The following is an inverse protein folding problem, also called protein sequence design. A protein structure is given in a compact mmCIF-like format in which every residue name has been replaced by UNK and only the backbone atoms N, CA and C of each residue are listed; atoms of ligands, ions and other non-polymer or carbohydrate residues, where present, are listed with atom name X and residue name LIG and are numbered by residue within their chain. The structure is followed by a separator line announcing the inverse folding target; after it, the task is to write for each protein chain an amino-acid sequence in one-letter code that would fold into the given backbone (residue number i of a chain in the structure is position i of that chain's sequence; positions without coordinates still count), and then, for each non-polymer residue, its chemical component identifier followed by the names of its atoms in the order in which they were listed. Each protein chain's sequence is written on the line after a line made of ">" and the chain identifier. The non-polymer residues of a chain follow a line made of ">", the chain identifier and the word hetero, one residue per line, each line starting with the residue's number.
data_IF_378254991567
#
_entry.id   IF_378254991567
#
_cell.length_a   1.000
_cell.length_b   1.000
_cell.length_c   1.000
_cell.angle_alpha   90.00
_cell.angle_beta   90.00
_cell.angle_gamma   90.00
#
_symmetry.space_group_name_H-M   'P 1'
#
loop_
_entity.id
_entity.type
_entity.pdbx_description
1 polymer ?
#
# COMPACT_ATOMS: atom_id res chain seq x y z
N UNK A 1 -38.52 -25.60 4.24
CA UNK A 1 -38.50 -26.40 3.53
C UNK A 1 -39.70 -26.60 2.08
N UNK A 2 -40.61 -25.92 2.34
CA UNK A 2 -41.58 -25.84 1.10
C UNK A 2 -42.18 -24.62 -0.02
N UNK A 3 -41.02 -24.02 0.48
CA UNK A 3 -41.60 -22.42 -0.58
C UNK A 3 -40.48 -22.46 -1.94
N UNK A 4 -39.68 -23.25 -2.34
CA UNK A 4 -38.68 -23.27 -3.47
C UNK A 4 -39.57 -24.49 -4.31
N UNK A 5 -40.70 -24.88 -3.77
CA UNK A 5 -41.30 -26.17 -4.79
C UNK A 5 -42.49 -24.99 -5.39
N UNK A 6 -43.05 -23.95 -4.77
CA UNK A 6 -43.67 -23.44 -5.71
C UNK A 6 -43.78 -22.40 -6.90
N UNK A 7 -41.97 -22.11 -6.95
CA UNK A 7 -42.02 -21.18 -8.12
C UNK A 7 -41.31 -22.06 -9.00
N UNK A 8 -41.72 -21.46 -10.21
CA UNK A 8 -41.49 -21.75 -11.84
C UNK A 8 -39.81 -22.10 -12.00
N UNK A 9 -39.51 -22.81 -12.86
CA UNK A 9 -37.91 -23.65 -12.95
C UNK A 9 -37.16 -22.32 -13.27
N UNK A 10 -37.94 -21.03 -14.27
CA UNK A 10 -36.91 -20.33 -14.33
C UNK A 10 -37.16 -19.31 -13.50
N UNK A 11 -38.03 -19.33 -12.36
CA UNK A 11 -38.00 -18.25 -11.43
C UNK A 11 -36.43 -19.10 -10.08
N UNK A 12 -36.24 -20.06 -10.39
CA UNK A 12 -35.50 -21.04 -9.41
C UNK A 12 -34.03 -20.86 -10.21
N UNK A 13 -34.12 -20.36 -11.14
CA UNK A 13 -32.81 -20.60 -12.07
C UNK A 13 -32.39 -18.80 -12.32
N UNK A 14 -33.49 -17.74 -12.16
CA UNK A 14 -32.71 -16.07 -11.38
C UNK A 14 -32.61 -16.04 -10.59
N UNK A 15 -32.88 -17.12 -9.07
CA UNK A 15 -32.41 -17.08 -7.74
C UNK A 15 -31.40 -17.45 -7.85
N UNK A 16 -30.71 -18.89 -7.92
CA UNK A 16 -29.66 -19.36 -8.44
C UNK A 16 -28.39 -18.13 -8.53
N UNK A 17 -28.93 -17.56 -10.19
CA UNK A 17 -28.09 -16.75 -11.01
C UNK A 17 -28.00 -15.21 -9.92
N UNK A 18 -28.44 -14.99 -8.99
CA UNK A 18 -29.15 -13.92 -8.80
C UNK A 18 -27.72 -14.43 -6.82
N UNK A 19 -27.99 -15.52 -6.56
CA UNK A 19 -27.39 -15.96 -5.12
C UNK A 19 -25.95 -15.79 -5.56
N UNK A 20 -25.58 -16.73 -6.20
CA UNK A 20 -24.13 -16.58 -7.19
C UNK A 20 -23.32 -15.17 -7.69
N UNK A 21 -24.37 -14.30 -7.34
CA UNK A 21 -23.89 -13.14 -8.17
C UNK A 21 -23.24 -12.45 -6.37
N UNK A 22 -24.43 -12.51 -5.59
CA UNK A 22 -24.51 -11.88 -4.37
C UNK A 22 -22.57 -12.58 -4.14
N UNK A 23 -22.54 -13.86 -3.99
CA UNK A 23 -21.51 -14.80 -3.55
C UNK A 23 -20.28 -14.22 -4.52
N UNK A 24 -20.24 -13.92 -5.57
CA UNK A 24 -19.23 -13.29 -6.45
C UNK A 24 -18.52 -11.77 -5.82
N UNK A 25 -19.85 -10.70 -5.68
CA UNK A 25 -20.14 -9.88 -4.75
C UNK A 25 -19.29 -9.60 -3.80
N UNK A 26 -19.46 -10.23 -2.73
CA UNK A 26 -18.78 -10.83 -1.57
C UNK A 26 -17.29 -11.29 -1.51
N UNK A 27 -16.83 -12.14 -2.39
CA UNK A 27 -15.83 -12.47 -2.32
C UNK A 27 -14.93 -11.39 -3.19
N UNK A 28 -15.33 -10.52 -4.08
CA UNK A 28 -14.70 -9.56 -4.75
C UNK A 28 -14.93 -8.67 -3.61
N UNK A 29 -15.21 -7.62 -2.87
CA UNK A 29 -15.26 -6.93 -1.78
C UNK A 29 -13.81 -7.32 -0.39
N UNK A 30 -14.05 -8.99 -0.19
CA UNK A 30 -13.30 -9.09 1.09
C UNK A 30 -11.90 -9.09 -0.20
N UNK A 31 -11.87 -9.78 -1.17
CA UNK A 31 -10.81 -10.00 -2.75
C UNK A 31 -9.78 -8.22 -2.27
N UNK A 32 -10.63 -7.38 -2.90
CA UNK A 32 -10.36 -5.84 -2.66
C UNK A 32 -9.56 -5.66 -1.51
N UNK A 33 -10.04 -6.27 -0.17
CA UNK A 33 -10.20 -5.50 1.39
C UNK A 33 -8.75 -5.83 1.47
N UNK A 34 -7.94 -7.34 1.27
CA UNK A 34 -6.80 -8.29 1.12
C UNK A 34 -5.71 -7.62 0.56
N UNK A 35 -6.29 -6.87 -1.27
CA UNK A 35 -5.07 -6.03 -1.43
C UNK A 35 -5.00 -4.89 -0.70
N UNK A 36 -5.59 -4.13 -0.60
CA UNK A 36 -5.90 -2.83 0.24
C UNK A 36 -4.90 -3.10 1.28
N UNK A 37 -4.92 -4.27 2.27
CA UNK A 37 -3.96 -4.43 3.58
C UNK A 37 -2.80 -4.91 3.07
N UNK A 38 -2.55 -5.79 1.81
CA UNK A 38 -1.45 -6.41 1.39
C UNK A 38 -0.57 -5.34 0.80
N UNK A 39 -1.16 -4.32 0.44
CA UNK A 39 -0.61 -2.90 -0.56
C UNK A 39 0.03 -2.15 0.82
N UNK A 40 -0.62 -1.94 1.72
CA UNK A 40 -0.17 -1.17 3.03
C UNK A 40 1.24 -1.80 3.16
N UNK A 41 0.91 -3.00 3.85
CA UNK A 41 1.62 -3.60 4.68
C UNK A 41 3.10 -4.53 3.93
N UNK A 42 2.84 -4.44 2.41
CA UNK A 42 4.27 -4.96 1.56
C UNK A 42 4.82 -3.94 1.42
N UNK A 43 4.06 -2.81 1.48
CA UNK A 43 5.42 -1.42 1.09
C UNK A 43 5.82 -0.84 2.27
N UNK A 44 5.61 -0.56 3.34
CA UNK A 44 5.75 -0.45 5.20
C UNK A 44 6.62 -1.89 5.06
N UNK A 45 6.63 -2.60 4.99
CA UNK A 45 8.17 -4.06 5.50
C UNK A 45 8.66 -3.47 3.73
N UNK A 46 8.71 -2.90 2.85
CA UNK A 46 9.80 -2.81 2.01
C UNK A 46 10.68 -1.65 2.33
N UNK A 47 9.85 -0.61 2.73
CA UNK A 47 10.32 0.82 2.87
C UNK A 47 11.55 0.10 4.24
N UNK A 48 11.04 -0.70 5.36
CA UNK A 48 11.40 -0.96 6.42
C UNK A 48 12.94 -2.03 5.85
N UNK A 49 12.98 -2.35 5.50
CA UNK A 49 14.05 -3.67 4.33
C UNK A 49 14.73 -2.99 3.79
N UNK A 50 14.46 -1.93 3.23
CA UNK A 50 14.93 -1.03 2.80
C UNK A 50 16.12 0.15 3.05
N UNK A 51 15.49 0.51 4.42
CA UNK A 51 16.02 1.33 5.38
C UNK A 51 16.91 0.61 6.11
N UNK A 52 16.92 -0.74 6.71
CA UNK A 52 17.78 -1.99 7.56
C UNK A 52 19.06 -1.78 6.29
N UNK A 53 18.62 -1.88 4.98
CA UNK A 53 19.70 -2.51 4.04
C UNK A 53 20.30 -1.52 3.53
N UNK A 54 20.30 0.12 3.70
CA UNK A 54 21.25 0.84 3.95
C UNK A 54 21.92 1.68 5.25
N UNK A 55 21.08 1.25 5.79
CA UNK A 55 21.74 1.56 7.73
C UNK A 55 23.18 0.58 7.29
N UNK A 56 23.06 -0.64 6.24
CA UNK A 56 24.68 -1.38 6.88
C UNK A 56 25.81 -0.23 5.77
N UNK A 57 25.23 0.52 4.90
CA UNK A 57 25.99 1.31 4.39
C UNK A 57 27.31 2.33 5.82
N UNK A 58 25.97 2.95 6.57
CA UNK A 58 26.84 3.40 7.78
C UNK A 58 27.74 2.58 8.34
N UNK A 59 26.96 1.32 8.70
CA UNK A 59 27.93 0.32 9.33
C UNK A 59 29.32 -0.16 8.93
N UNK A 60 29.47 -0.06 7.15
CA UNK A 60 30.51 -0.03 6.76
C UNK A 60 31.79 1.32 6.96
N UNK A 61 30.92 1.79 6.85
CA UNK A 61 31.74 3.47 7.24
C UNK A 61 32.21 3.70 8.71
N UNK A 62 31.27 3.45 9.03
CA UNK A 62 31.68 2.85 10.51
C UNK A 62 33.19 1.97 11.12
N UNK A 63 32.37 1.01 10.44
CA UNK A 63 33.69 -0.25 11.04
C UNK A 63 35.46 0.27 9.85
N UNK A 64 35.16 1.41 9.09
CA UNK A 64 36.25 2.57 8.63
C UNK A 64 37.04 3.03 9.69
N UNK A 65 36.21 3.43 10.09
CA UNK A 65 36.33 4.44 11.43
C UNK A 65 37.02 3.75 12.32
N UNK A 66 36.25 2.70 13.10
CA UNK A 66 36.98 2.26 14.22
C UNK A 66 38.07 1.37 13.34
N UNK A 67 38.62 1.01 12.12
CA UNK A 67 40.02 0.36 11.96
C UNK A 67 40.67 1.06 12.22
N UNK A 68 40.37 2.54 12.13
CA UNK A 68 41.53 3.63 11.66
C UNK A 68 41.78 3.89 10.57
N UNK A 69 41.01 3.39 9.50
CA UNK A 69 41.08 4.05 8.05
C UNK A 69 40.89 5.17 7.82
N UNK A 70 39.68 5.63 8.07
CA UNK A 70 38.93 6.77 8.18
C UNK A 70 38.95 7.71 9.76
N UNK A 71 38.66 9.06 9.53
CA UNK A 71 38.38 10.16 10.47
C UNK A 71 36.49 9.75 10.74
N UNK A 72 36.30 10.41 11.48
CA UNK A 72 34.77 9.77 11.92
C UNK A 72 34.41 10.91 11.06
N UNK A 73 34.89 12.26 10.67
CA UNK A 73 33.72 13.12 9.80
C UNK A 73 33.93 12.81 8.55
N UNK A 74 35.63 11.96 7.71
CA UNK A 74 36.01 11.23 6.83
C UNK A 74 34.76 9.82 6.53
N UNK A 75 34.65 9.45 7.39
CA UNK A 75 33.95 8.40 7.32
C UNK A 75 32.32 8.64 7.42
N UNK A 76 31.50 9.58 8.01
CA UNK A 76 30.62 9.91 8.09
C UNK A 76 30.47 11.13 6.80
N UNK A 77 30.98 11.68 6.03
CA UNK A 77 30.86 12.41 4.62
C UNK A 77 30.99 11.17 3.81
N UNK A 78 31.84 10.45 3.54
CA UNK A 78 31.52 9.67 2.40
C UNK A 78 30.35 8.58 2.63
N UNK A 79 29.67 8.14 3.73
CA UNK A 79 28.33 7.73 3.79
C UNK A 79 27.50 8.66 3.64
N UNK A 80 27.38 9.43 4.12
CA UNK A 80 26.00 10.94 3.64
C UNK A 80 26.31 11.11 1.66
N UNK A 81 27.46 10.76 1.48
CA UNK A 81 27.64 10.82 -0.20
C UNK A 81 27.06 10.04 -0.94
N UNK A 82 27.18 8.43 -0.36
CA UNK A 82 26.41 7.36 -1.51
C UNK A 82 25.11 7.73 -1.03
N UNK A 83 24.98 7.61 0.44
CA UNK A 83 23.10 7.71 1.10
C UNK A 83 22.16 8.36 0.17
N UNK A 84 22.83 9.74 0.05
CA UNK A 84 22.41 11.00 -0.46
C UNK A 84 22.25 10.65 -2.30
N UNK A 85 22.76 9.72 -2.72
CA UNK A 85 22.52 9.23 -4.62
C UNK A 85 21.31 8.28 -4.42
N UNK A 86 21.65 7.57 -3.54
CA UNK A 86 20.52 6.24 -3.44
C UNK A 86 19.25 6.82 -3.68
N UNK A 87 18.12 6.14 -4.24
CA UNK A 87 16.79 5.97 -5.07
C UNK A 87 16.56 4.57 -5.40
N UNK A 88 15.23 4.44 -4.82
CA UNK A 88 14.15 3.01 -5.35
C UNK A 88 13.10 3.06 -5.40
N UNK A 89 12.27 2.36 -6.04
CA UNK A 89 11.25 2.48 -6.17
C UNK A 89 10.85 3.43 -7.51
N UNK A 90 10.09 4.61 -7.48
CA UNK A 90 10.30 5.64 -8.62
C UNK A 90 11.45 6.72 -8.25
N UNK A 91 11.24 7.26 -7.46
CA UNK A 91 12.00 8.67 -6.87
C UNK A 91 12.13 8.73 -5.17
N UNK A 92 11.85 7.52 -4.62
CA UNK A 92 11.60 7.31 -3.17
C UNK A 92 13.36 7.78 -2.76
N UNK A 93 13.36 7.85 -1.61
CA UNK A 93 14.96 8.58 -1.02
C UNK A 93 15.16 8.39 0.57
N UNK A 94 15.99 8.71 0.72
CA UNK A 94 17.06 8.71 2.37
C UNK A 94 16.94 9.36 2.96
N UNK A 95 16.56 10.22 3.89
CA UNK A 95 17.20 11.26 4.73
C UNK A 95 18.15 11.13 5.81
N UNK A 96 18.45 11.72 6.67
CA UNK A 96 19.39 11.55 8.12
C UNK A 96 19.53 13.05 8.44
N UNK A 97 18.62 12.61 9.97
CA UNK A 97 18.50 13.72 10.95
C UNK A 97 19.10 13.14 12.47
N UNK A 98 19.51 13.82 13.55
CA UNK A 98 20.80 13.26 14.46
C UNK A 98 19.01 13.33 15.47
N UNK A 99 19.80 13.04 16.68
CA UNK A 99 18.34 12.90 18.14
C UNK A 99 17.72 13.91 18.89
N UNK A 100 18.88 14.91 17.76
CA UNK A 100 18.14 16.86 18.25
C UNK A 100 17.35 17.54 17.71
N UNK A 101 17.09 16.54 16.82
CA UNK A 101 16.26 16.63 15.59
C UNK A 101 16.60 17.99 14.18
N UNK A 102 18.73 17.56 14.43
CA UNK A 102 19.07 18.52 13.52
C UNK A 102 18.99 17.39 12.05
N UNK A 103 18.51 18.06 10.63
CA UNK A 103 18.61 17.48 9.73
C UNK A 103 20.13 17.45 9.34
N UNK A 104 20.87 16.50 9.02
CA UNK A 104 22.09 15.99 8.45
C UNK A 104 22.61 16.07 7.27
N UNK A 105 21.47 15.32 6.76
CA UNK A 105 21.40 15.13 5.09
C UNK A 105 20.03 14.89 4.64
N UNK A 106 19.38 15.51 3.44
CA UNK A 106 17.89 15.90 2.62
C UNK A 106 18.38 15.84 1.17
N UNK A 107 18.18 14.61 0.54
CA UNK A 107 18.64 14.59 -1.09
C UNK A 107 17.54 15.49 -1.98
N UNK A 108 16.52 15.39 -1.01
CA UNK A 108 15.63 16.64 -2.12
C UNK A 108 15.16 18.00 -1.52
N UNK A 109 15.62 18.15 -0.89
CA UNK A 109 15.75 19.40 -0.06
C UNK A 109 16.92 19.68 0.86
N UNK A 110 17.80 20.00 0.37
CA UNK A 110 19.26 20.36 0.90
C UNK A 110 19.26 21.63 1.74
N UNK A 111 18.07 22.48 1.58
CA UNK A 111 18.08 23.87 2.49
C UNK A 111 17.61 23.40 3.66
N UNK A 112 17.43 22.49 4.40
CA UNK A 112 17.40 21.49 5.42
C UNK A 112 18.37 21.16 6.10
N UNK A 113 19.57 20.33 5.22
CA UNK A 113 20.63 20.58 5.94
C UNK A 113 21.45 21.01 7.21
N UNK A 114 21.62 20.93 8.22
CA UNK A 114 22.14 21.54 9.23
C UNK A 114 21.59 22.26 10.29
N UNK A 115 19.90 22.58 9.70
CA UNK A 115 19.09 22.98 10.50
C UNK A 115 18.22 22.10 11.71
N UNK A 116 18.11 22.83 12.72
CA UNK A 116 16.94 22.30 13.81
C UNK A 116 15.45 22.31 13.10
N UNK A 117 15.16 21.01 12.78
CA UNK A 117 13.87 20.65 12.59
C UNK A 117 12.47 20.73 13.47
N UNK A 118 13.22 20.97 15.06
CA UNK A 118 12.10 20.44 16.01
C UNK A 118 11.18 21.17 16.10
N UNK A 119 10.50 22.60 15.27
CA UNK A 119 9.58 23.62 15.41
C UNK A 119 9.08 22.79 14.01
N UNK A 120 9.46 21.84 12.90
CA UNK A 120 8.51 21.35 11.76
C UNK A 120 7.56 20.50 12.25
N UNK A 121 6.35 21.28 11.72
CA UNK A 121 4.90 20.57 11.88
C UNK A 121 4.09 20.26 10.52
N UNK A 122 3.99 19.30 10.35
CA UNK A 122 2.84 19.36 9.32
C UNK A 122 1.57 20.21 9.08
N UNK A 123 0.67 20.12 8.34
CA UNK A 123 -0.68 21.07 8.19
C UNK A 123 -1.59 20.38 9.50
N UNK A 124 -1.46 19.28 9.89
CA UNK A 124 -2.46 18.70 10.74
C UNK A 124 -1.74 18.97 12.39
N UNK A 125 -0.29 19.67 12.45
CA UNK A 125 0.00 20.17 13.80
C UNK A 125 1.07 19.37 14.26
N UNK A 126 1.37 17.48 13.61
CA UNK A 126 2.58 16.72 14.01
C UNK A 126 3.59 17.50 13.73
N UNK A 127 4.37 16.78 14.88
CA UNK A 127 5.67 17.48 15.11
C UNK A 127 6.31 16.44 14.71
N UNK A 128 6.84 16.67 13.00
CA UNK A 128 7.86 15.32 12.38
C UNK A 128 8.61 14.80 12.90
N UNK A 129 10.25 15.56 12.61
CA UNK A 129 11.41 15.01 12.99
C UNK A 129 11.33 14.88 14.72
N UNK A 130 10.87 16.02 15.40
CA UNK A 130 10.64 15.33 17.42
C UNK A 130 9.99 14.15 17.30
N UNK A 131 8.96 13.70 16.48
CA UNK A 131 8.07 12.39 16.96
C UNK A 131 9.41 11.59 16.42
N UNK A 132 10.01 11.84 15.63
CA UNK A 132 11.08 10.55 14.91
C UNK A 132 12.02 10.34 15.46
N UNK A 133 12.82 11.46 16.00
CA UNK A 133 13.63 11.68 16.83
C UNK A 133 13.50 10.62 18.20
N UNK A 134 11.94 11.01 19.15
CA UNK A 134 11.47 10.28 20.11
C UNK A 134 11.39 9.05 19.65
N UNK A 135 10.47 8.83 18.60
CA UNK A 135 10.61 7.35 18.44
C UNK A 135 12.06 5.98 18.37
N UNK A 136 13.30 7.03 17.59
CA UNK A 136 13.98 5.79 17.32
C UNK A 136 14.59 6.41 18.18
N UNK A 137 15.11 7.37 19.96
CA UNK A 137 15.40 7.24 20.73
C UNK A 137 14.98 6.18 21.78
N UNK A 138 13.54 5.95 22.12
CA UNK A 138 12.81 5.01 22.76
C UNK A 138 12.85 3.54 22.35
N UNK A 139 12.74 2.93 21.18
CA UNK A 139 12.50 2.01 20.65
C UNK A 139 13.36 1.81 19.27
N UNK A 140 14.13 2.44 19.38
CA UNK A 140 15.38 1.90 18.39
C UNK A 140 14.94 2.21 16.44
N UNK A 141 14.14 1.82 16.50
CA UNK A 141 13.08 2.36 15.29
C UNK A 141 11.43 2.07 15.13
N UNK A 142 10.90 2.45 13.86
CA UNK A 142 9.00 2.07 14.02
C UNK A 142 8.93 3.03 12.44
N UNK A 143 7.58 3.10 12.47
CA UNK A 143 6.73 3.61 11.67
C UNK A 143 6.12 5.28 11.71
N UNK A 144 6.04 5.97 10.96
CA UNK A 144 5.94 7.53 11.09
C UNK A 144 4.45 7.82 10.04
N UNK A 145 3.69 8.01 10.79
CA UNK A 145 2.44 8.93 9.08
C UNK A 145 2.98 10.34 9.76
N UNK A 146 3.05 10.74 8.73
CA UNK A 146 2.60 12.41 8.40
C UNK A 146 2.43 12.93 6.89
N UNK A 147 2.46 14.50 6.63
CA UNK A 147 2.13 14.96 5.84
C UNK A 147 3.45 15.51 5.20
N UNK A 148 3.92 15.18 3.77
CA UNK A 148 5.00 16.01 3.62
C UNK A 148 4.93 16.29 1.92
N UNK A 149 5.50 17.27 1.03
CA UNK A 149 5.72 17.43 0.17
C UNK A 149 6.71 16.24 -1.11
N UNK A 150 6.16 15.85 -1.98
CA UNK A 150 6.79 15.06 -2.97
C UNK A 150 8.39 15.87 -3.57
N UNK A 151 8.92 14.99 -4.17
CA UNK A 151 10.23 16.05 -5.14
C UNK A 151 8.95 16.35 -6.06
N UNK A 152 10.05 18.05 -5.65
CA UNK A 152 9.10 18.68 -7.01
C UNK A 152 7.60 19.14 -6.70
N UNK A 153 7.01 19.15 -5.80
CA UNK A 153 6.14 20.16 -5.53
C UNK A 153 5.82 20.26 -4.28
N UNK A 154 5.55 21.57 -3.58
CA UNK A 154 5.00 22.18 -2.24
C UNK A 154 3.43 21.39 -1.40
N UNK A 155 2.84 20.96 -2.38
CA UNK A 155 1.71 20.13 -1.52
C UNK A 155 2.14 19.01 -0.92
N UNK A 156 1.71 19.35 0.61
CA UNK A 156 1.45 18.79 1.19
C UNK A 156 0.88 16.85 0.80
N UNK A 157 1.36 15.64 0.78
CA UNK A 157 0.64 15.18 1.19
C UNK A 157 0.86 13.47 1.72
N UNK A 158 -0.05 13.06 2.24
CA UNK A 158 0.59 12.25 3.22
C UNK A 158 1.69 10.74 2.68
N UNK A 159 2.38 10.58 3.79
CA UNK A 159 3.50 10.30 3.58
C UNK A 159 3.69 9.20 4.68
N UNK A 160 3.85 7.87 4.34
CA UNK A 160 4.53 6.76 5.63
C UNK A 160 5.77 6.52 5.23
N UNK A 161 6.50 6.67 6.32
CA UNK A 161 8.13 6.81 6.36
C UNK A 161 8.54 5.27 7.63
N UNK A 162 9.46 4.57 7.79
CA UNK A 162 10.09 4.16 8.48
C UNK A 162 11.65 4.67 8.70
N UNK A 163 11.99 4.48 10.03
CA UNK A 163 12.67 5.39 10.39
C UNK A 163 13.83 4.30 11.62
N UNK A 164 14.84 4.43 11.71
CA UNK A 164 15.74 3.68 11.99
C UNK A 164 17.10 4.30 12.99
N UNK A 165 17.58 3.85 13.83
CA UNK A 165 18.38 4.77 15.13
C UNK A 165 19.75 4.23 14.53
N UNK A 166 20.70 4.81 14.20
CA UNK A 166 22.32 4.32 14.26
C UNK A 166 23.02 5.03 15.26
N UNK A 167 22.84 4.07 16.39
CA UNK A 167 23.67 4.15 17.62
C UNK A 167 25.05 5.37 17.72
N UNK A 168 25.82 4.53 16.84
CA UNK A 168 27.52 4.54 16.78
C UNK A 168 27.69 6.70 15.94
N UNK A 169 26.98 6.64 15.49
CA UNK A 169 26.72 8.31 15.50
C UNK A 169 25.89 8.99 15.97
N UNK A 170 24.67 8.94 16.27
CA UNK A 170 23.16 8.95 17.05
C UNK A 170 22.17 9.30 15.76
N UNK A 171 22.62 8.87 14.74
CA UNK A 171 22.02 9.02 13.39
C UNK A 171 20.83 8.42 13.38
N UNK A 172 19.50 9.37 13.13
CA UNK A 172 18.05 8.61 12.88
C UNK A 172 18.19 8.65 11.09
N UNK A 173 18.12 7.20 10.44
CA UNK A 173 18.26 7.31 9.03
C UNK A 173 16.57 7.02 8.77
N UNK A 174 15.76 7.72 7.84
CA UNK A 174 14.65 7.31 7.56
C UNK A 174 14.43 7.44 6.12
N UNK A 175 13.29 6.64 5.57
CA UNK A 175 12.78 6.66 4.00
C UNK A 175 11.43 6.39 4.31
N UNK A 176 10.45 6.30 3.01
CA UNK A 176 8.93 6.63 3.08
C UNK A 176 8.46 6.41 2.07
N UNK A 177 7.45 5.87 1.56
CA UNK A 177 6.50 5.98 0.43
C UNK A 177 5.79 7.07 0.88
N UNK A 178 4.45 7.47 -0.45
CA UNK A 178 3.44 8.33 -1.06
C UNK A 178 2.37 7.20 -0.91
N UNK A 179 1.55 8.09 0.25
CA UNK A 179 -0.08 6.69 0.08
C UNK A 179 -1.31 7.38 -0.78
N UNK A 180 -0.68 8.10 -1.63
CA UNK A 180 -1.16 8.77 -2.77
C UNK A 180 -0.83 7.96 -4.09
N UNK A 181 0.39 7.53 -4.25
CA UNK A 181 0.65 6.57 -5.00
C UNK A 181 0.53 5.34 -4.33
N UNK A 182 0.11 4.79 -3.58
CA UNK A 182 -0.87 3.38 -2.65
C UNK A 182 -2.00 3.52 -3.72
N UNK A 183 -2.75 4.57 -3.34
CA UNK A 183 -3.73 4.60 -3.97
C UNK A 183 -4.47 4.58 -5.14
N UNK A 184 -3.23 4.92 -6.16
CA UNK A 184 -3.44 4.91 -7.53
C UNK A 184 -3.22 3.42 -8.04
N UNK A 185 -2.00 2.73 -7.30
CA UNK A 185 -2.00 1.07 -7.82
C UNK A 185 -3.09 0.64 -7.16
N UNK A 186 -3.93 0.79 -6.19
CA UNK A 186 -5.21 0.43 -5.49
C UNK A 186 -6.82 0.35 -6.89
N UNK A 187 -6.95 1.71 -6.89
CA UNK A 187 -7.64 1.80 -7.93
C UNK A 187 -7.38 1.03 -9.32
N UNK A 188 -6.02 1.20 -9.42
CA UNK A 188 -5.87 0.54 -10.55
C UNK A 188 -5.86 -1.43 -10.68
N UNK A 189 -5.70 -1.65 -9.67
CA UNK A 189 -6.39 -3.04 -9.53
C UNK A 189 -7.89 -2.99 -9.46
N UNK A 190 -8.68 -2.34 -8.09
CA UNK A 190 -10.41 -2.47 -8.31
C UNK A 190 -10.89 -2.45 -9.86
N UNK A 191 -10.29 -1.09 -10.67
CA UNK A 191 -10.63 -1.14 -11.80
C UNK A 191 -10.89 -2.60 -13.04
N UNK A 192 -9.54 -3.22 -12.83
CA UNK A 192 -9.26 -4.50 -13.50
C UNK A 192 -10.61 -5.91 -12.81
N UNK A 193 -10.55 -6.08 -11.25
CA UNK A 193 -11.69 -6.49 -10.84
C UNK A 193 -12.89 -6.51 -11.13
N UNK A 194 -13.14 -5.15 -11.79
CA UNK A 194 -14.95 -4.69 -11.84
C UNK A 194 -15.09 -5.14 -13.22
N UNK A 195 -14.23 -4.96 -14.42
CA UNK A 195 -14.69 -5.22 -15.69
C UNK A 195 -14.27 -7.15 -15.55
N UNK A 196 -13.42 -7.52 -15.02
CA UNK A 196 -13.87 -9.02 -14.66
C UNK A 196 -14.77 -9.48 -14.48
N UNK A 197 -15.19 -9.03 -13.58
CA UNK A 197 -16.67 -9.29 -12.41
C UNK A 197 -17.85 -8.73 -13.75
N UNK A 198 -17.95 -7.73 -14.45
CA UNK A 198 -18.75 -7.78 -15.15
C UNK A 198 -18.82 -8.62 -16.39
N UNK A 199 -17.35 -9.00 -16.44
CA UNK A 199 -17.38 -10.38 -18.12
C UNK A 199 -18.27 -11.51 -17.07
N UNK A 200 -17.76 -11.92 -16.13
CA UNK A 200 -18.34 -12.95 -15.39
C UNK A 200 -20.03 -13.26 -15.10
N UNK A 201 -20.43 -11.82 -14.85
CA UNK A 201 -21.85 -11.68 -14.58
C UNK A 201 -22.49 -11.65 -16.31
N UNK A 202 -21.84 -11.30 -17.03
CA UNK A 202 -22.70 -11.25 -18.93
C UNK A 202 -22.61 -12.54 -19.25
N UNK A 203 -21.59 -13.35 -18.81
CA UNK A 203 -21.75 -14.58 -19.36
C UNK A 203 -22.19 -15.71 -18.67
N UNK A 204 -22.34 -15.22 -17.33
CA UNK A 204 -23.22 -16.10 -16.52
C UNK A 204 -25.20 -15.47 -17.03
N UNK A 205 -25.31 -14.53 -17.13
CA UNK A 205 -26.86 -13.76 -17.79
C UNK A 205 -26.96 -14.78 -18.89
N UNK A 206 -25.94 -14.51 -19.64
CA UNK A 206 -26.07 -15.25 -21.19
C UNK A 206 -26.86 -16.74 -20.82
N UNK A 207 -26.15 -17.50 -20.12
CA UNK A 207 -26.04 -19.10 -20.02
C UNK A 207 -27.11 -19.34 -19.33
N UNK A 208 -27.97 -18.60 -18.42
CA UNK A 208 -29.29 -18.44 -17.76
C UNK A 208 -30.17 -18.47 -18.94
N UNK A 209 -30.14 -17.58 -19.64
CA UNK A 209 -31.01 -17.14 -20.69
C UNK A 209 -31.68 -18.05 -21.78
N UNK A 210 -29.92 -18.77 -22.19
CA UNK A 210 -30.03 -19.58 -22.81
C UNK A 210 -30.32 -21.14 -22.75
N UNK A 211 -30.34 -21.73 -21.35
CA UNK A 211 -30.76 -22.60 -20.64
C UNK A 211 -32.59 -22.06 -20.86
N UNK A 212 -32.79 -20.78 -20.09
CA UNK A 212 -34.32 -20.83 -20.32
C UNK A 212 -35.20 -20.58 -21.05
N UNK A 213 -34.42 -20.61 -22.43
CA UNK A 213 -35.11 -20.43 -23.61
C UNK A 213 -34.66 -22.17 -24.68
N UNK A 214 -34.15 -22.42 -24.54
CA UNK A 214 -33.62 -23.79 -24.99
C UNK A 214 -34.05 -25.22 -24.00
N UNK A 215 -34.73 -25.35 -22.82
CA UNK A 215 -35.01 -26.23 -22.28
C UNK A 215 -36.21 -26.02 -21.60
N UNK A 216 -36.57 -25.34 -20.40
CA UNK A 216 -36.95 -24.49 -19.82
C UNK A 216 -38.96 -24.06 -20.47
N UNK A 217 -38.44 -23.63 -21.30
CA UNK A 217 -39.47 -23.09 -22.50
C UNK A 217 -40.44 -24.11 -23.27
N UNK A 218 -39.41 -25.00 -23.91
CA UNK A 218 -40.10 -26.02 -24.35
C UNK A 218 -41.12 -27.10 -23.69
N UNK A 219 -40.10 -27.38 -22.47
CA UNK A 219 -40.76 -28.04 -21.21
C UNK A 219 -41.89 -27.86 -21.08
N UNK A 220 -41.83 -26.60 -20.70
CA UNK A 220 -43.43 -25.83 -20.15
C UNK A 220 -44.47 -25.91 -21.33
N UNK A 221 -44.37 -25.64 -22.44
CA UNK A 221 -45.51 -25.68 -23.48
C UNK A 221 -45.53 -27.41 -23.52
N UNK A 222 -44.84 -28.27 -23.42
CA UNK A 222 -45.07 -29.42 -23.65
C UNK A 222 -46.17 -30.21 -22.59
N UNK A 223 -45.95 -29.96 -21.28
CA UNK A 223 -46.42 -30.26 -20.21
C UNK A 223 -47.72 -29.07 -20.14
N UNK A 224 -47.69 -28.24 -20.64
CA UNK A 224 -49.25 -27.22 -20.70
C UNK A 224 -50.04 -27.85 -22.39
N UNK A 225 -49.58 -28.55 -23.10
CA UNK A 225 -50.33 -28.97 -24.26
C UNK A 225 -50.87 -30.55 -23.31
N UNK A 226 -49.90 -31.08 -22.69
CA UNK A 226 -50.43 -32.55 -22.24
C UNK A 226 -51.10 -32.20 -21.00
N UNK A 227 -51.85 -31.27 -20.60
CA UNK A 227 -52.93 -30.78 -19.45
C UNK A 227 -54.27 -30.37 -20.09
N UNK A 228 -54.19 -29.96 -21.60
CA UNK A 228 -55.31 -29.27 -21.92
C UNK A 228 -55.72 -30.83 -22.76
N UNK A 229 -55.34 -32.06 -23.15
CA UNK A 229 -55.88 -33.05 -23.54
C UNK A 229 -56.20 -33.90 -23.06
N UNK A 230 -56.25 -34.09 -21.35
CA UNK A 230 -56.53 -34.75 -20.70
C UNK A 230 -57.86 -33.90 -19.71
#
# INVERSE_FOLDING_TARGET
>A
MNTLRGLSISRRLWLILIVAMAMLLALGLLMLKQIHDDLYEGKAQKTQHVVQAVSGVLGYYHGLETAGSLSREAAQQQALTVISTLRYDHDDYFWINDLRPYMVMHPTNPKLDGKDLSAIKDPDGFAIFSEMASLAKTKGAGMVDYRWPKPGSDAPVQKTSYVQLFEPWGWVMGSGVYIDDMQAEFWGQVWKACWAGLGIALIMAALVTVIARSIVRPLQDAVQAMANIA
#
